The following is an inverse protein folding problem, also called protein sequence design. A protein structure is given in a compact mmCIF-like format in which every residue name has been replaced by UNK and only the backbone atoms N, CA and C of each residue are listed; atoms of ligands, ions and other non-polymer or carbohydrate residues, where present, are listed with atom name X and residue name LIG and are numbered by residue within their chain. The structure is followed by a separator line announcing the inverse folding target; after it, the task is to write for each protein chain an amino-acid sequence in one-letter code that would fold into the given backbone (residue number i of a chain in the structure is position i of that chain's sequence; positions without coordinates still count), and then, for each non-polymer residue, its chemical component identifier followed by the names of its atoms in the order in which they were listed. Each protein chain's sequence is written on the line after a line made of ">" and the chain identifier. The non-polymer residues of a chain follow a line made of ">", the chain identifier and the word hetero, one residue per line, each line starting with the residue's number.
data_IF_306544284642
#
_entry.id   IF_306544284642
#
_cell.length_a   1.000
_cell.length_b   1.000
_cell.length_c   1.000
_cell.angle_alpha   90.00
_cell.angle_beta   90.00
_cell.angle_gamma   90.00
#
_symmetry.space_group_name_H-M   'P 1'
#
loop_
_entity.id
_entity.type
_entity.pdbx_description
1 polymer ?
#
# COMPACT_ATOMS: atom_id res chain seq x y z
N UNK A 1 100.23 22.75 -4.31
CA UNK A 1 99.42 23.78 -4.57
C UNK A 1 97.83 23.75 -5.12
N UNK A 2 96.75 24.63 -3.99
CA UNK A 2 95.79 25.47 -4.24
C UNK A 2 94.82 24.82 -5.51
N UNK A 3 93.54 24.48 -4.70
CA UNK A 3 92.58 25.48 -3.75
C UNK A 3 90.89 24.62 -3.80
N UNK A 4 90.19 24.98 -2.91
CA UNK A 4 88.62 25.25 -3.23
C UNK A 4 87.83 23.93 -3.32
N UNK A 5 86.24 24.24 -2.91
CA UNK A 5 85.76 23.98 -1.84
C UNK A 5 84.64 23.56 -2.04
N UNK A 6 83.68 23.61 -1.43
CA UNK A 6 81.83 23.50 -1.06
C UNK A 6 81.54 21.89 -1.14
N UNK A 7 81.14 21.28 -0.02
CA UNK A 7 79.76 21.49 1.14
C UNK A 7 78.66 20.84 0.35
N UNK A 8 78.82 19.32 0.74
CA UNK A 8 76.92 18.71 1.36
C UNK A 8 76.99 17.86 2.84
N UNK A 9 76.11 18.95 3.52
CA UNK A 9 75.78 18.44 5.00
C UNK A 9 75.24 16.95 5.01
N UNK A 10 75.02 16.07 5.53
CA UNK A 10 73.93 15.23 6.33
C UNK A 10 74.41 15.15 7.58
N UNK A 11 73.34 15.71 8.67
CA UNK A 11 73.58 15.95 10.07
C UNK A 11 73.09 14.61 10.80
N UNK A 12 73.69 13.58 11.62
CA UNK A 12 73.71 12.92 12.58
C UNK A 12 72.28 13.64 13.78
N UNK A 13 71.25 12.92 14.40
CA UNK A 13 70.87 13.42 14.99
C UNK A 13 70.52 12.10 15.95
N UNK A 14 70.58 12.01 17.36
CA UNK A 14 70.68 10.66 18.42
C UNK A 14 69.70 11.53 18.96
N UNK A 15 69.01 10.51 19.97
CA UNK A 15 67.96 10.68 21.06
C UNK A 15 66.48 11.42 21.12
N UNK A 16 65.87 10.36 21.55
CA UNK A 16 65.26 10.55 22.35
C UNK A 16 63.89 9.74 22.34
N UNK A 17 63.65 8.51 23.00
CA UNK A 17 62.61 7.68 22.83
C UNK A 17 61.60 8.28 24.28
N UNK A 18 61.02 8.72 23.87
CA UNK A 18 59.39 9.18 24.78
C UNK A 18 58.89 8.19 24.63
N UNK A 19 58.89 7.69 26.06
CA UNK A 19 58.01 6.02 25.81
C UNK A 19 56.25 6.93 26.16
N UNK A 20 55.48 6.76 25.08
CA UNK A 20 54.49 7.11 25.53
C UNK A 20 53.50 5.67 25.84
N UNK A 21 53.08 5.43 27.38
CA UNK A 21 52.41 4.97 27.67
C UNK A 21 51.00 4.81 27.05
N UNK A 22 50.46 4.16 25.71
CA UNK A 22 49.23 4.15 24.96
C UNK A 22 48.65 3.50 25.83
N UNK A 23 47.47 4.48 26.99
CA UNK A 23 46.59 3.86 27.52
C UNK A 23 46.00 3.26 26.30
N UNK A 24 45.22 2.10 26.76
CA UNK A 24 44.38 0.79 26.52
C UNK A 24 42.94 1.95 26.65
N UNK A 25 42.62 2.80 26.36
CA UNK A 25 41.31 3.46 26.04
C UNK A 25 40.24 2.40 25.70
N UNK A 26 39.80 1.35 26.97
CA UNK A 26 38.44 0.52 26.40
C UNK A 26 37.55 1.32 26.70
N UNK A 27 36.61 1.81 26.32
CA UNK A 27 35.43 2.89 26.52
C UNK A 27 34.46 1.12 26.34
N UNK A 28 34.82 1.04 28.33
CA UNK A 28 33.52 -0.09 29.07
C UNK A 28 32.36 0.96 29.21
N UNK A 29 31.47 1.25 27.66
CA UNK A 29 30.38 1.78 27.61
C UNK A 29 29.43 0.79 28.78
N UNK A 30 29.19 0.93 29.82
CA UNK A 30 28.52 -0.23 30.74
C UNK A 30 26.97 0.40 30.58
N UNK A 31 26.48 1.35 30.09
CA UNK A 31 24.95 2.09 30.18
C UNK A 31 24.24 1.28 29.54
N UNK A 32 23.18 1.29 29.80
CA UNK A 32 21.92 1.16 29.17
C UNK A 32 21.21 1.73 28.35
N UNK A 33 21.06 1.07 26.92
CA UNK A 33 21.05 2.25 25.54
C UNK A 33 19.86 1.68 24.91
N UNK A 34 18.90 2.49 24.74
CA UNK A 34 18.14 1.91 23.92
C UNK A 34 18.45 2.49 22.47
N UNK A 35 18.24 1.91 21.07
CA UNK A 35 18.72 2.57 19.60
C UNK A 35 17.31 2.36 18.92
N UNK A 36 16.54 1.51 18.92
CA UNK A 36 15.48 1.41 17.67
C UNK A 36 14.56 -0.09 18.27
N UNK A 37 13.40 0.59 18.23
CA UNK A 37 12.73 -0.98 18.13
C UNK A 37 11.95 -1.22 16.79
N UNK A 38 12.02 -2.20 15.85
CA UNK A 38 11.30 -3.22 14.75
C UNK A 38 10.17 -4.60 15.29
N UNK A 39 8.65 -4.22 14.28
CA UNK A 39 8.50 -3.02 13.70
C UNK A 39 7.86 -1.85 14.32
N UNK A 40 7.71 -1.00 14.27
CA UNK A 40 7.21 0.02 15.23
C UNK A 40 5.86 -0.12 15.33
N UNK A 41 5.06 -0.38 13.59
CA UNK A 41 3.59 -0.65 13.92
C UNK A 41 3.75 -2.27 14.63
N UNK A 42 2.66 -2.35 15.63
CA UNK A 42 2.35 -4.18 15.95
C UNK A 42 1.39 -4.42 16.36
N UNK A 43 0.86 -5.38 16.26
CA UNK A 43 -0.43 -6.13 17.20
C UNK A 43 0.05 -6.71 17.60
N UNK A 44 -1.01 -7.19 19.31
CA UNK A 44 -0.65 -7.85 19.95
C UNK A 44 -0.30 -9.43 19.64
N UNK A 45 0.84 -10.21 20.58
CA UNK A 45 1.11 -10.91 20.52
C UNK A 45 2.08 -11.47 19.34
N UNK A 46 2.13 -10.37 18.79
CA UNK A 46 3.36 -10.53 17.37
C UNK A 46 5.15 -10.14 18.28
N UNK A 47 6.27 -10.58 17.51
CA UNK A 47 7.50 -10.41 17.96
C UNK A 47 7.74 -9.29 17.50
N UNK A 48 8.52 -8.03 18.60
CA UNK A 48 9.12 -7.28 18.49
C UNK A 48 10.94 -7.66 18.82
N UNK A 49 11.74 -6.32 17.88
CA UNK A 49 12.77 -6.42 18.07
C UNK A 49 13.49 -5.09 18.70
N UNK A 50 14.04 -5.19 19.95
CA UNK A 50 14.39 -4.04 20.91
C UNK A 50 16.14 -4.14 20.40
N UNK A 51 16.87 -3.13 19.43
CA UNK A 51 17.86 -2.82 19.80
C UNK A 51 18.78 -2.12 20.56
N UNK A 52 19.92 -2.22 20.66
CA UNK A 52 20.57 -1.40 22.38
C UNK A 52 21.96 -1.64 22.33
N UNK A 53 22.17 -1.67 23.64
CA UNK A 53 23.03 -1.82 24.35
C UNK A 53 23.57 -2.44 25.22
N UNK A 54 23.69 -3.18 26.22
CA UNK A 54 24.17 -3.66 27.74
C UNK A 54 22.82 -4.25 28.16
N UNK A 55 21.73 -4.90 27.60
CA UNK A 55 21.15 -5.88 27.92
C UNK A 55 21.82 -7.39 28.39
N UNK A 56 21.06 -7.92 29.51
CA UNK A 56 21.71 -9.18 29.39
C UNK A 56 21.71 -10.38 28.39
N UNK A 57 22.37 -10.95 28.22
CA UNK A 57 22.23 -12.15 27.64
C UNK A 57 21.35 -13.63 28.10
N UNK A 58 20.44 -13.48 29.07
CA UNK A 58 19.75 -14.15 30.15
C UNK A 58 18.55 -13.65 29.72
N UNK A 59 17.31 -14.60 29.18
CA UNK A 59 16.12 -13.67 29.31
C UNK A 59 15.62 -13.34 30.30
N UNK A 60 16.01 -14.02 30.90
CA UNK A 60 15.09 -13.89 32.34
C UNK A 60 15.29 -12.48 33.53
N UNK A 61 16.78 -12.12 33.13
CA UNK A 61 17.31 -10.88 33.58
C UNK A 61 17.06 -9.69 33.00
N UNK A 62 16.16 -9.48 31.68
CA UNK A 62 15.83 -9.12 31.11
C UNK A 62 14.34 -8.48 31.62
N UNK A 63 13.62 -7.62 32.03
CA UNK A 63 12.02 -6.96 32.26
C UNK A 63 12.15 -5.72 31.04
N UNK A 64 11.19 -6.26 30.05
CA UNK A 64 10.38 -5.37 28.97
C UNK A 64 8.80 -4.92 29.67
N UNK A 65 9.22 -3.67 29.55
CA UNK A 65 7.49 -3.02 29.99
C UNK A 65 7.02 -2.17 28.75
N UNK A 66 5.39 -2.41 28.24
CA UNK A 66 5.30 -1.64 27.26
C UNK A 66 3.27 -0.95 28.51
N UNK A 67 3.77 0.32 28.56
CA UNK A 67 2.70 1.22 29.33
C UNK A 67 2.50 0.47 30.55
N UNK A 68 3.09 -0.52 31.59
CA UNK A 68 3.07 -1.18 32.41
C UNK A 68 3.28 -2.30 32.65
N UNK A 69 2.65 -2.75 31.44
CA UNK A 69 2.11 -4.49 30.64
C UNK A 69 3.25 -4.86 30.59
N UNK A 70 4.20 -6.16 31.30
CA UNK A 70 5.40 -6.69 30.52
C UNK A 70 5.36 -7.99 29.46
N UNK A 71 6.11 -7.55 28.82
CA UNK A 71 6.62 -8.49 27.56
C UNK A 71 6.91 -9.21 27.80
N UNK A 72 7.15 -10.67 27.34
CA UNK A 72 8.07 -11.89 27.01
C UNK A 72 9.18 -11.77 26.43
N UNK A 73 10.67 -11.68 27.20
CA UNK A 73 11.89 -11.82 26.62
C UNK A 73 12.19 -13.06 25.91
N UNK A 74 12.21 -13.43 24.48
CA UNK A 74 12.49 -15.13 24.26
C UNK A 74 13.56 -15.11 23.65
N UNK A 75 14.56 -14.30 23.43
CA UNK A 75 15.74 -14.28 22.71
C UNK A 75 16.68 -12.95 23.65
N UNK A 76 17.57 -12.77 23.95
CA UNK A 76 18.93 -11.67 24.23
C UNK A 76 20.37 -11.68 24.32
N UNK A 77 20.25 -11.08 23.76
CA UNK A 77 21.62 -10.43 23.75
C UNK A 77 22.47 -9.12 23.66
N UNK A 78 23.68 -8.79 24.11
CA UNK A 78 24.11 -7.74 24.40
C UNK A 78 23.52 -6.17 23.71
N UNK A 79 23.39 -6.37 22.35
CA UNK A 79 22.77 -5.41 21.60
C UNK A 79 21.36 -5.60 21.50
N UNK A 80 20.47 -6.50 21.54
CA UNK A 80 19.56 -6.96 21.11
C UNK A 80 18.37 -7.97 22.24
N UNK A 81 16.94 -7.30 22.19
CA UNK A 81 15.99 -8.43 22.88
C UNK A 81 15.16 -8.85 21.81
N UNK A 82 14.25 -9.50 21.55
CA UNK A 82 13.55 -9.79 20.78
C UNK A 82 12.17 -10.50 21.99
N UNK A 83 11.02 -9.70 21.84
CA UNK A 83 10.10 -10.04 22.46
C UNK A 83 8.46 -10.07 22.07
N UNK A 84 7.91 -11.24 23.03
CA UNK A 84 6.48 -11.23 22.73
C UNK A 84 5.82 -9.88 23.13
N UNK A 85 4.63 -9.31 22.36
CA UNK A 85 4.30 -8.01 22.70
C UNK A 85 3.27 -8.94 23.64
N UNK A 86 2.80 -7.89 24.97
CA UNK A 86 1.30 -8.18 25.32
C UNK A 86 0.01 -8.04 25.18
N UNK A 87 -1.09 -8.30 24.99
CA UNK A 87 -1.99 -7.65 24.67
C UNK A 87 -2.36 -6.76 25.47
N UNK A 88 -2.27 -5.49 24.56
CA UNK A 88 -2.80 -4.29 24.54
C UNK A 88 -3.96 -3.39 23.35
N UNK A 89 -4.68 -2.63 24.44
CA UNK A 89 -5.60 -1.89 23.53
C UNK A 89 -4.51 -1.06 22.52
N UNK A 90 -5.61 -0.86 21.38
CA UNK A 90 -4.90 0.32 20.02
C UNK A 90 -4.59 1.46 20.66
N UNK A 91 -3.55 1.79 19.97
CA UNK A 91 -2.75 3.07 20.84
C UNK A 91 -1.46 3.25 20.95
N UNK A 92 -0.42 4.23 21.46
CA UNK A 92 1.27 4.52 20.88
C UNK A 92 1.55 4.18 22.61
N UNK A 93 2.23 3.24 22.86
CA UNK A 93 2.98 3.60 24.00
C UNK A 93 4.37 3.32 24.19
N UNK A 94 4.87 3.68 25.33
CA UNK A 94 6.63 4.15 25.56
C UNK A 94 6.84 2.47 26.19
N UNK A 95 8.18 2.14 25.70
CA UNK A 95 9.31 0.61 25.93
C UNK A 95 9.96 1.28 27.13
N UNK A 96 9.54 0.24 28.28
CA UNK A 96 10.43 0.39 29.58
C UNK A 96 11.32 -0.73 29.70
N UNK A 97 12.89 -0.63 29.40
CA UNK A 97 13.61 -1.84 29.54
C UNK A 97 13.88 -1.77 31.27
N UNK A 98 14.41 -2.71 31.77
CA UNK A 98 15.03 -3.07 33.17
C UNK A 98 16.16 -4.24 32.84
N UNK A 99 17.43 -4.17 32.81
CA UNK A 99 18.32 -4.73 32.99
C UNK A 99 19.11 -4.88 33.99
N UNK A 100 20.33 -5.93 34.08
CA UNK A 100 21.33 -5.68 35.80
C UNK A 100 22.46 -4.68 35.51
N UNK A 101 22.09 -3.97 34.10
CA UNK A 101 22.93 -3.08 33.59
C UNK A 101 22.59 -0.97 34.22
N UNK A 102 20.80 -1.46 34.41
CA UNK A 102 20.07 -0.51 34.81
C UNK A 102 18.31 -0.44 33.81
N UNK A 103 18.34 0.78 34.06
CA UNK A 103 16.89 0.63 34.07
C UNK A 103 16.48 1.83 32.87
N UNK A 104 15.85 1.86 31.69
CA UNK A 104 15.73 3.11 30.70
C UNK A 104 13.99 3.67 30.26
N UNK A 105 13.82 4.20 30.14
CA UNK A 105 12.05 4.44 29.24
C UNK A 105 12.72 5.06 28.06
N UNK A 106 11.79 4.72 26.83
CA UNK A 106 12.39 5.48 25.88
C UNK A 106 12.17 4.39 24.45
N UNK A 107 11.73 4.87 23.26
CA UNK A 107 11.30 4.16 22.33
C UNK A 107 9.93 4.31 22.31
N UNK A 108 9.39 4.10 21.28
CA UNK A 108 7.33 3.72 20.84
C UNK A 108 7.01 2.92 20.30
N UNK A 109 5.83 2.25 20.72
CA UNK A 109 5.09 1.31 19.45
C UNK A 109 3.79 1.96 19.36
N UNK A 110 3.25 1.59 18.26
CA UNK A 110 2.17 1.59 17.78
C UNK A 110 1.24 0.66 18.00
N UNK A 111 0.58 0.09 18.56
CA UNK A 111 -0.29 -0.86 18.60
C UNK A 111 -1.75 -0.21 18.06
N UNK A 112 -1.63 -1.55 16.92
CA UNK A 112 -2.63 -1.27 15.59
C UNK A 112 -3.90 -2.19 16.33
N UNK A 113 -5.01 -1.48 15.31
CA UNK A 113 -6.56 -2.29 15.65
C UNK A 113 -6.45 -4.07 15.21
N UNK A 114 -6.32 -4.87 15.94
CA UNK A 114 -6.58 -6.25 15.10
C UNK A 114 -7.87 -6.42 14.04
N UNK A 115 -8.21 -6.79 13.29
CA UNK A 115 -9.50 -6.69 12.18
C UNK A 115 -9.97 -7.36 13.03
N UNK A 116 -11.64 -7.24 13.08
CA UNK A 116 -12.88 -7.97 13.69
C UNK A 116 -13.20 -9.03 13.02
N UNK A 117 -13.12 -9.28 11.92
CA UNK A 117 -13.93 -10.17 10.86
C UNK A 117 -12.21 -11.46 10.53
N UNK A 118 -12.05 -12.27 10.41
CA UNK A 118 -11.07 -13.21 9.55
C UNK A 118 -11.46 -12.83 8.23
N UNK A 119 -10.03 -12.14 7.25
CA UNK A 119 -10.14 -12.22 5.99
C UNK A 119 -9.02 -13.69 5.91
N UNK A 120 -9.26 -14.17 4.34
CA UNK A 120 -8.83 -15.15 3.74
C UNK A 120 -8.32 -15.00 2.46
N UNK A 121 -7.20 -14.71 2.22
CA UNK A 121 -6.43 -14.20 0.78
C UNK A 121 -6.28 -15.45 0.05
N UNK A 122 -6.89 -15.60 -0.90
CA UNK A 122 -6.35 -16.42 -2.22
C UNK A 122 -6.26 -15.96 -3.17
N UNK A 123 -5.19 -16.67 -4.19
CA UNK A 123 -4.68 -16.32 -5.61
C UNK A 123 -5.85 -17.56 -6.21
N UNK A 124 -6.83 -16.83 -7.28
CA UNK A 124 -7.73 -17.37 -8.18
C UNK A 124 -7.34 -17.05 -9.59
N UNK A 125 -6.16 -16.43 -9.98
CA UNK A 125 -5.93 -16.34 -11.63
C UNK A 125 -3.91 -15.80 -11.91
N UNK A 126 -3.45 -16.71 -12.28
CA UNK A 126 -1.92 -16.33 -12.63
C UNK A 126 -1.29 -17.22 -11.94
N UNK A 127 0.06 -17.59 -11.71
CA UNK A 127 0.81 -18.18 -11.59
C UNK A 127 2.38 -17.16 -11.02
N UNK A 128 2.65 -17.83 -10.09
CA UNK A 128 3.81 -16.81 -9.16
C UNK A 128 4.93 -17.23 -10.33
N UNK A 129 5.43 -15.84 -10.55
CA UNK A 129 7.18 -16.20 -11.79
C UNK A 129 6.56 -16.37 -13.27
N UNK A 130 5.83 -17.12 -13.63
CA UNK A 130 5.33 -17.34 -15.29
C UNK A 130 4.64 -15.70 -15.58
N UNK A 131 5.39 -15.17 -16.30
CA UNK A 131 4.95 -14.26 -17.17
C UNK A 131 4.70 -14.01 -18.51
N UNK A 132 3.41 -14.56 -18.71
CA UNK A 132 3.10 -15.37 -20.09
C UNK A 132 1.55 -14.88 -19.79
N UNK A 133 0.96 -14.78 -20.98
CA UNK A 133 -0.83 -14.53 -20.95
C UNK A 133 -1.01 -15.87 -21.47
N UNK A 134 -1.42 -16.44 -20.72
CA UNK A 134 -2.63 -17.81 -21.21
C UNK A 134 -3.77 -17.81 -20.46
N UNK A 135 -5.18 -18.26 -21.47
CA UNK A 135 -6.20 -18.73 -20.93
C UNK A 135 -6.09 -19.93 -20.47
N UNK A 136 -7.38 -20.06 -19.50
CA UNK A 136 -7.66 -21.32 -18.84
C UNK A 136 -8.31 -21.55 -17.59
N UNK A 137 -8.45 -22.18 -16.81
CA UNK A 137 -9.52 -22.31 -15.67
C UNK A 137 -8.41 -22.25 -14.52
N UNK A 138 -9.06 -20.60 -13.30
CA UNK A 138 -8.41 -20.01 -12.57
C UNK A 138 -6.55 -20.12 -12.73
N UNK A 139 -6.19 -21.36 -11.41
CA UNK A 139 -4.28 -20.50 -11.55
C UNK A 139 -4.03 -21.47 -12.87
N UNK A 140 -4.20 -22.33 -13.84
CA UNK A 140 -3.86 -22.70 -15.19
C UNK A 140 -3.81 -21.11 -15.81
N UNK A 141 -4.72 -20.48 -15.84
CA UNK A 141 -4.25 -18.99 -16.44
C UNK A 141 -3.55 -18.18 -16.19
N UNK A 142 -2.20 -17.31 -17.19
CA UNK A 142 -0.90 -16.65 -16.66
C UNK A 142 -1.73 -15.14 -16.87
N UNK A 143 -1.07 -14.28 -16.44
CA UNK A 143 -1.30 -12.79 -16.38
C UNK A 143 -0.35 -12.29 -16.78
N UNK A 144 0.01 -10.77 -16.97
CA UNK A 144 0.81 -10.00 -17.35
C UNK A 144 0.47 -8.61 -17.24
N UNK A 145 0.71 -8.28 -15.78
CA UNK A 145 0.57 -7.10 -15.24
C UNK A 145 -1.33 -6.30 -15.05
N UNK A 146 -2.34 -7.39 -14.74
CA UNK A 146 -3.50 -6.95 -14.57
C UNK A 146 -3.58 -6.47 -13.75
N UNK A 147 -4.04 -4.97 -14.05
CA UNK A 147 -4.49 -3.69 -13.81
C UNK A 147 -5.78 -3.36 -12.82
N UNK A 148 -6.77 -3.44 -13.78
CA UNK A 148 -7.91 -2.79 -13.78
C UNK A 148 -9.02 -4.21 -13.38
N UNK A 149 -10.04 -4.26 -12.91
CA UNK A 149 -11.15 -5.34 -12.60
C UNK A 149 -12.26 -4.55 -12.09
N UNK A 150 -13.33 -5.75 -13.06
CA UNK A 150 -14.64 -4.72 -13.06
C UNK A 150 -15.73 -5.87 -12.76
N UNK A 151 -16.78 -5.91 -11.85
CA UNK A 151 -18.01 -6.69 -12.28
C UNK A 151 -18.75 -6.46 -13.79
N UNK A 152 -18.71 -7.92 -14.63
CA UNK A 152 -19.65 -7.61 -15.96
C UNK A 152 -21.32 -7.62 -15.49
N UNK A 153 -22.08 -7.29 -16.18
CA UNK A 153 -23.67 -8.02 -15.96
C UNK A 153 -23.93 -9.35 -16.04
N UNK A 154 -23.16 -9.98 -16.43
CA UNK A 154 -23.64 -11.53 -16.74
C UNK A 154 -22.79 -12.15 -15.05
N UNK A 155 -22.33 -11.77 -14.16
CA UNK A 155 -21.67 -11.76 -13.04
C UNK A 155 -20.00 -12.27 -13.41
N UNK A 156 -19.96 -12.68 -14.53
CA UNK A 156 -18.28 -12.09 -14.68
C UNK A 156 -17.62 -11.35 -14.56
N UNK A 157 -16.40 -11.38 -14.00
CA UNK A 157 -14.83 -10.48 -13.85
C UNK A 157 -14.63 -10.03 -15.22
N UNK A 158 -14.08 -8.29 -15.47
CA UNK A 158 -13.53 -8.10 -16.69
C UNK A 158 -12.10 -7.84 -16.30
N UNK A 159 -10.98 -7.78 -17.04
CA UNK A 159 -10.01 -7.11 -16.30
C UNK A 159 -9.10 -6.79 -17.52
N UNK A 160 -8.12 -6.12 -17.17
CA UNK A 160 -7.51 -5.49 -18.08
C UNK A 160 -5.75 -5.91 -18.10
N UNK A 161 -5.41 -6.52 -18.85
CA UNK A 161 -4.24 -7.31 -19.04
C UNK A 161 -3.00 -5.94 -19.86
N UNK A 162 -2.47 -5.19 -19.01
CA UNK A 162 -1.66 -4.13 -19.55
C UNK A 162 -0.48 -4.37 -20.30
N UNK A 163 0.34 -5.58 -19.70
CA UNK A 163 1.45 -6.20 -20.60
C UNK A 163 1.30 -6.54 -21.70
N UNK A 164 -0.19 -6.93 -22.41
CA UNK A 164 -1.00 -7.44 -23.59
C UNK A 164 -1.43 -6.51 -24.39
N UNK A 165 -1.81 -5.71 -23.77
CA UNK A 165 -2.73 -4.57 -24.01
C UNK A 165 -4.12 -5.24 -24.24
N UNK A 166 -4.51 -6.49 -23.55
CA UNK A 166 -6.03 -7.19 -23.45
C UNK A 166 -7.05 -6.43 -22.75
N UNK A 167 -7.71 -6.62 -23.06
CA UNK A 167 -8.78 -7.27 -22.29
C UNK A 167 -9.72 -8.60 -22.10
N UNK A 168 -9.49 -8.60 -21.21
CA UNK A 168 -10.09 -10.33 -20.46
C UNK A 168 -10.91 -10.79 -19.50
N UNK A 169 -11.68 -11.66 -19.42
CA UNK A 169 -12.90 -12.31 -18.85
C UNK A 169 -12.16 -13.19 -18.11
N UNK A 170 -13.25 -13.31 -16.68
CA UNK A 170 -12.98 -14.58 -15.84
C UNK A 170 -14.14 -14.64 -15.92
N UNK A 171 -14.81 -15.78 -16.17
CA UNK A 171 -16.13 -16.71 -16.12
C UNK A 171 -17.16 -16.70 -14.48
N UNK A 172 -17.84 -16.96 -14.30
CA UNK A 172 -18.20 -17.84 -12.99
C UNK A 172 -17.54 -18.83 -12.14
N UNK A 173 -17.27 -19.55 -13.21
CA UNK A 173 -16.67 -20.91 -12.99
C UNK A 173 -15.11 -20.84 -12.91
N UNK A 174 -14.02 -19.65 -13.06
CA UNK A 174 -13.13 -19.28 -13.16
C UNK A 174 -12.25 -19.59 -14.64
N UNK A 175 -12.89 -19.76 -15.80
CA UNK A 175 -12.63 -19.67 -16.53
C UNK A 175 -11.75 -18.41 -17.77
N UNK A 176 -10.58 -18.26 -17.85
CA UNK A 176 -10.36 -17.43 -18.27
C UNK A 176 -10.07 -17.24 -19.46
N UNK A 177 -10.73 -16.18 -20.03
CA UNK A 177 -10.57 -16.00 -21.71
C UNK A 177 -9.98 -14.78 -22.69
N UNK A 178 -9.02 -14.78 -23.11
CA UNK A 178 -8.79 -13.47 -23.51
C UNK A 178 -9.99 -12.67 -24.71
N UNK A 179 -10.18 -11.72 -24.26
CA UNK A 179 -11.36 -11.11 -25.17
C UNK A 179 -10.85 -10.79 -26.96
N UNK A 180 -10.43 -9.08 -26.26
CA UNK A 180 -9.71 -8.23 -27.18
C UNK A 180 -8.42 -8.20 -27.46
N UNK A 181 -7.72 -8.12 -28.04
CA UNK A 181 -6.39 -6.64 -28.12
C UNK A 181 -6.63 -5.19 -28.66
N UNK A 182 -6.51 -4.35 -27.52
CA UNK A 182 -7.36 -3.05 -28.01
C UNK A 182 -6.16 -2.08 -27.93
N UNK A 183 -4.87 -2.33 -28.64
CA UNK A 183 -3.38 -1.94 -28.67
C UNK A 183 -3.64 -0.86 -29.84
N UNK A 184 -3.56 0.55 -29.91
CA UNK A 184 -3.40 1.38 -31.08
C UNK A 184 -2.34 1.11 -31.48
N UNK A 185 -1.91 1.59 -32.98
CA UNK A 185 -1.23 1.66 -33.59
C UNK A 185 -0.20 1.09 -33.15
N UNK A 186 -0.54 -0.65 -32.67
CA UNK A 186 0.65 -1.79 -32.26
C UNK A 186 0.68 -1.24 -30.84
N UNK A 187 1.11 0.22 -30.20
CA UNK A 187 1.32 0.13 -28.81
C UNK A 187 0.20 0.76 -27.94
N UNK A 188 -0.54 0.64 -26.50
CA UNK A 188 -1.00 0.89 -25.78
C UNK A 188 -0.52 0.72 -24.27
N UNK A 189 -1.09 1.71 -23.36
CA UNK A 189 -0.82 1.43 -21.86
C UNK A 189 -2.35 1.07 -20.94
N UNK A 190 -2.96 0.76 -21.44
CA UNK A 190 -4.30 0.04 -20.59
C UNK A 190 -4.52 0.36 -19.15
N UNK A 191 -5.19 0.72 -18.93
CA UNK A 191 -5.36 0.69 -17.51
C UNK A 191 -6.43 0.61 -16.44
N UNK A 192 -7.78 1.08 -15.90
CA UNK A 192 -8.55 0.89 -15.70
C UNK A 192 -9.95 0.79 -15.87
N UNK A 193 -11.24 0.26 -15.61
CA UNK A 193 -12.36 0.15 -16.84
C UNK A 193 -13.42 -0.19 -15.94
N UNK A 194 -14.67 0.38 -16.40
CA UNK A 194 -15.92 -0.58 -15.47
C UNK A 194 -17.20 -0.33 -16.48
N UNK A 195 -18.37 -0.98 -15.86
CA UNK A 195 -19.35 -1.25 -17.34
C UNK A 195 -20.33 -0.05 -17.37
N UNK A 196 -20.84 0.52 -17.79
CA UNK A 196 -22.36 1.75 -17.91
C UNK A 196 -23.24 0.98 -17.18
N UNK A 197 -24.23 1.16 -17.27
CA UNK A 197 -25.60 0.57 -17.00
C UNK A 197 -26.34 -0.28 -17.88
N UNK A 198 -25.61 -0.04 -19.47
CA UNK A 198 -26.36 -0.54 -21.05
C UNK A 198 -24.85 -1.96 -20.63
N UNK A 199 -24.28 -2.08 -19.86
CA UNK A 199 -23.08 -3.31 -20.09
C UNK A 199 -22.00 -2.80 -21.39
N UNK A 200 -21.66 -1.67 -21.06
CA UNK A 200 -20.71 -1.66 -22.32
C UNK A 200 -19.32 -1.37 -21.21
N UNK A 201 -18.32 -1.62 -21.83
CA UNK A 201 -16.73 -1.76 -21.23
C UNK A 201 -16.54 -0.23 -21.57
N UNK A 202 -16.26 0.56 -20.50
CA UNK A 202 -15.18 1.43 -20.72
C UNK A 202 -13.84 1.76 -19.60
N UNK A 203 -12.78 1.67 -20.45
CA UNK A 203 -11.32 2.13 -20.09
C UNK A 203 -10.29 2.77 -20.36
N UNK A 204 -9.64 3.37 -19.71
CA UNK A 204 -8.70 3.99 -19.92
C UNK A 204 -7.69 3.65 -20.80
N UNK A 205 -6.98 4.10 -21.71
CA UNK A 205 -5.95 4.08 -22.63
C UNK A 205 -5.06 4.76 -21.87
N UNK A 206 -3.89 4.82 -20.98
CA UNK A 206 -3.13 5.61 -20.19
C UNK A 206 -1.72 6.39 -21.07
N UNK A 207 -1.26 5.63 -21.71
CA UNK A 207 -0.71 5.36 -23.02
C UNK A 207 -1.16 6.18 -23.77
N UNK A 208 -1.90 6.76 -24.44
CA UNK A 208 -2.18 7.24 -25.48
C UNK A 208 -3.38 8.39 -24.57
N UNK A 209 -3.41 8.80 -23.11
CA UNK A 209 -4.26 9.85 -22.73
C UNK A 209 -5.85 9.45 -23.17
N UNK A 210 -6.28 8.36 -23.37
CA UNK A 210 -7.41 8.59 -23.74
C UNK A 210 -8.42 7.80 -23.01
N UNK A 211 -9.92 8.31 -23.30
CA UNK A 211 -11.19 7.27 -22.67
C UNK A 211 -11.58 6.88 -23.96
N UNK A 212 -11.64 5.21 -23.95
CA UNK A 212 -12.02 3.82 -24.77
C UNK A 212 -13.56 3.39 -24.10
N UNK A 213 -14.13 2.99 -25.44
CA UNK A 213 -15.12 2.36 -24.88
C UNK A 213 -15.15 1.15 -26.13
N UNK A 214 -15.98 -0.30 -25.02
CA UNK A 214 -16.04 -1.59 -25.75
C UNK A 214 -17.55 -1.74 -25.70
N UNK A 215 -17.78 -1.52 -26.53
CA UNK A 215 -19.66 -2.15 -26.97
C UNK A 215 -19.78 -3.79 -26.71
N UNK A 216 -19.76 -4.28 -25.90
CA UNK A 216 -19.97 -5.94 -25.67
C UNK A 216 -20.50 -6.68 -26.33
N UNK A 217 -21.33 -6.56 -27.00
CA UNK A 217 -22.49 -6.89 -28.03
C UNK A 217 -21.84 -7.33 -29.18
N UNK A 218 -20.91 -6.37 -29.74
CA UNK A 218 -20.32 -6.54 -31.03
C UNK A 218 -18.71 -6.21 -30.92
N UNK A 219 -17.96 -6.72 -29.74
CA UNK A 219 -16.73 -6.43 -29.42
C UNK A 219 -16.02 -5.24 -30.07
N UNK A 220 -16.29 -4.10 -30.63
CA UNK A 220 -15.81 -2.79 -31.43
C UNK A 220 -15.31 -1.52 -30.00
N UNK A 221 -14.05 -1.23 -30.53
CA UNK A 221 -13.87 -0.26 -29.47
C UNK A 221 -13.47 0.89 -30.40
N UNK A 222 -14.11 1.91 -30.06
CA UNK A 222 -13.79 3.14 -29.75
C UNK A 222 -13.66 4.50 -29.01
N UNK A 223 -13.01 5.39 -29.54
CA UNK A 223 -12.41 6.38 -28.55
C UNK A 223 -13.38 7.57 -28.24
N UNK A 224 -13.75 7.51 -26.95
CA UNK A 224 -14.77 8.69 -26.74
C UNK A 224 -14.06 10.05 -26.45
N UNK A 225 -12.30 9.92 -25.81
CA UNK A 225 -12.40 11.31 -25.67
C UNK A 225 -10.32 10.83 -25.95
N UNK A 226 -9.74 11.96 -25.65
CA UNK A 226 -8.42 11.98 -25.80
C UNK A 226 -7.79 13.19 -24.94
N UNK A 227 -6.48 13.60 -25.40
CA UNK A 227 -5.76 14.49 -24.83
C UNK A 227 -6.05 14.81 -23.04
N UNK A 228 -5.56 13.74 -22.63
CA UNK A 228 -5.73 13.82 -20.77
C UNK A 228 -4.05 13.18 -20.99
N UNK A 229 -3.92 14.09 -19.93
CA UNK A 229 -2.43 13.68 -19.20
C UNK A 229 -2.38 12.33 -18.35
N UNK A 230 -1.73 11.57 -18.61
CA UNK A 230 -1.48 10.35 -17.78
C UNK A 230 -3.27 9.90 -16.78
N UNK A 231 -4.25 9.61 -17.57
CA UNK A 231 -5.41 8.86 -17.14
C UNK A 231 -5.31 7.59 -16.09
N UNK A 232 -6.50 7.73 -15.14
CA UNK A 232 -5.89 6.22 -14.30
C UNK A 232 -6.98 5.51 -14.74
N UNK A 233 -8.63 6.01 -13.96
CA UNK A 233 -9.45 5.63 -13.74
C UNK A 233 -11.01 5.87 -14.29
N UNK A 234 -12.45 5.09 -14.16
CA UNK A 234 -13.07 5.60 -14.49
C UNK A 234 -14.31 5.00 -13.99
N UNK A 235 -15.01 6.23 -13.37
CA UNK A 235 -16.36 5.56 -12.35
C UNK A 235 -18.01 6.10 -13.06
N UNK A 236 -19.40 6.58 -12.35
CA UNK A 236 -19.94 6.18 -13.06
C UNK A 236 -21.27 6.93 -12.43
N UNK A 237 -21.90 7.53 -12.10
CA UNK A 237 -23.00 8.17 -11.75
C UNK A 237 -24.29 7.11 -11.91
N UNK A 238 -25.75 7.88 -11.38
CA UNK A 238 -26.66 7.24 -11.71
C UNK A 238 -27.36 7.56 -13.37
N UNK A 239 -26.85 8.17 -14.15
CA UNK A 239 -27.57 9.13 -14.99
C UNK A 239 -26.17 8.33 -16.04
N UNK A 240 -25.33 7.34 -16.09
CA UNK A 240 -24.40 7.28 -16.78
C UNK A 240 -23.22 8.41 -17.05
N UNK A 241 -23.81 9.56 -16.50
CA UNK A 241 -21.95 10.17 -16.96
C UNK A 241 -20.49 9.19 -16.29
N UNK A 242 -19.75 9.44 -17.09
CA UNK A 242 -18.41 8.84 -17.12
C UNK A 242 -17.38 10.27 -16.17
N UNK A 243 -16.83 9.73 -15.37
CA UNK A 243 -15.57 10.61 -14.29
C UNK A 243 -14.42 9.91 -15.03
N UNK A 244 -13.81 10.91 -15.27
CA UNK A 244 -11.85 10.56 -15.24
C UNK A 244 -11.56 11.09 -14.57
N UNK A 245 -10.38 10.03 -13.78
CA UNK A 245 -9.61 10.59 -12.75
C UNK A 245 -8.25 10.90 -14.11
N UNK A 246 -8.00 11.92 -14.21
CA UNK A 246 -6.58 12.46 -14.72
C UNK A 246 -5.37 13.10 -14.29
N UNK A 247 -4.64 11.89 -13.87
CA UNK A 247 -3.21 12.24 -12.48
C UNK A 247 -2.16 13.06 -12.65
N UNK A 248 -2.03 13.33 -14.01
CA UNK A 248 -0.94 14.65 -14.03
C UNK A 248 -1.49 15.22 -14.70
N UNK A 249 -2.72 15.70 -15.05
CA UNK A 249 -3.90 17.16 -14.96
C UNK A 249 -3.99 17.68 -13.44
N UNK A 250 -3.82 16.36 -12.89
CA UNK A 250 -4.42 16.55 -11.31
C UNK A 250 -6.21 16.97 -11.29
N UNK A 251 -6.90 16.52 -12.04
CA UNK A 251 -8.56 16.69 -12.15
C UNK A 251 -8.73 15.47 -12.48
N UNK A 252 -10.19 16.01 -12.26
CA UNK A 252 -11.05 14.20 -12.75
C UNK A 252 -12.25 15.33 -13.72
N UNK A 253 -12.16 14.78 -14.72
CA UNK A 253 -12.99 15.13 -15.87
C UNK A 253 -14.62 14.14 -15.70
N UNK A 254 -15.43 14.98 -16.38
CA UNK A 254 -17.06 14.22 -16.31
C UNK A 254 -17.12 14.21 -17.75
N UNK A 255 -17.98 13.38 -18.39
CA UNK A 255 -18.52 12.96 -19.74
C UNK A 255 -19.60 12.91 -19.45
N UNK A 256 -20.69 13.62 -20.22
CA UNK A 256 -22.37 12.90 -20.57
C UNK A 256 -22.27 11.67 -21.40
N UNK A 257 -22.96 11.26 -21.26
CA UNK A 257 -23.40 9.77 -21.78
C UNK A 257 -23.52 10.11 -23.37
N UNK A 258 -23.35 11.00 -24.20
CA UNK A 258 -23.21 11.76 -25.49
C UNK A 258 -21.38 12.22 -25.34
N UNK A 259 -20.68 12.30 -24.79
CA UNK A 259 -19.12 12.58 -25.05
C UNK A 259 -18.72 13.72 -24.53
N UNK A 260 -19.53 14.75 -24.00
CA UNK A 260 -19.80 16.23 -23.66
C UNK A 260 -18.93 16.31 -22.16
N UNK A 261 -17.35 17.10 -22.73
CA UNK A 261 -16.43 16.76 -21.06
C UNK A 261 -16.56 18.34 -20.79
N UNK A 262 -16.64 18.24 -19.58
CA UNK A 262 -16.22 18.92 -18.20
C UNK A 262 -15.25 18.74 -17.12
N UNK A 263 -14.58 20.23 -16.72
CA UNK A 263 -13.91 19.45 -15.68
C UNK A 263 -15.01 19.61 -14.63
N UNK A 264 -14.71 18.36 -13.86
CA UNK A 264 -15.69 17.85 -12.81
C UNK A 264 -15.14 19.00 -11.35
N UNK A 265 -13.62 18.51 -10.82
CA UNK A 265 -12.82 19.02 -9.85
C UNK A 265 -11.44 19.03 -10.46
N UNK A 266 -10.82 20.19 -9.43
CA UNK A 266 -9.29 20.08 -9.88
C UNK A 266 -9.18 20.01 -8.42
N UNK A 267 -7.23 19.25 -8.21
CA UNK A 267 -6.63 18.80 -7.12
C UNK A 267 -5.43 19.46 -7.00
N UNK A 268 -4.72 19.70 -5.70
CA UNK A 268 -3.64 19.95 -5.79
C UNK A 268 -2.70 19.15 -5.28
N UNK A 269 -3.33 17.79 -5.85
CA UNK A 269 -2.44 16.50 -5.85
C UNK A 269 -3.07 15.75 -6.78
N UNK A 270 -1.83 14.43 -7.08
CA UNK A 270 -2.28 13.70 -8.04
C UNK A 270 -3.68 12.09 -8.27
N UNK A 271 -4.92 12.36 -9.04
CA UNK A 271 -5.88 11.67 -8.30
C UNK A 271 -5.67 10.08 -9.29
N UNK A 272 -5.59 9.29 -8.61
CA UNK A 272 -5.22 7.35 -9.53
C UNK A 272 -6.53 6.63 -9.58
N UNK A 273 -7.27 7.60 -8.58
CA UNK A 273 -8.87 6.02 -8.58
C UNK A 273 -9.59 7.49 -7.94
N UNK A 274 -10.68 6.94 -8.83
CA UNK A 274 -12.22 7.32 -8.25
C UNK A 274 -13.26 6.31 -7.79
N UNK A 275 -14.24 6.65 -6.80
CA UNK A 275 -16.03 6.01 -7.11
C UNK A 275 -16.29 6.94 -5.93
N UNK A 276 -17.77 6.51 -6.58
CA UNK A 276 -19.15 6.85 -5.23
C UNK A 276 -19.29 6.02 -4.64
N UNK A 277 -18.96 6.86 -3.10
CA UNK A 277 -19.88 6.21 -1.94
C UNK A 277 -21.59 6.07 -1.91
N UNK A 278 -21.89 5.37 -1.41
CA UNK A 278 -23.69 5.48 -1.08
C UNK A 278 -24.36 6.77 -1.15
N UNK A 279 -23.78 7.93 -0.48
CA UNK A 279 -24.33 9.35 -0.35
C UNK A 279 -23.74 10.25 -1.57
N UNK A 280 -23.39 9.44 -2.55
CA UNK A 280 -22.80 10.11 -3.74
C UNK A 280 -21.52 11.25 -3.74
N UNK A 281 -21.12 10.90 -2.89
CA UNK A 281 -19.61 11.81 -2.75
C UNK A 281 -18.60 11.16 -3.43
N UNK A 282 -17.91 11.36 -4.43
CA UNK A 282 -16.65 10.93 -5.06
C UNK A 282 -15.47 10.75 -3.74
N UNK A 283 -14.90 9.56 -3.72
CA UNK A 283 -13.92 9.18 -3.17
C UNK A 283 -12.39 9.40 -3.70
N UNK A 284 -11.26 9.76 -3.70
CA UNK A 284 -10.60 10.02 -4.89
C UNK A 284 -9.31 9.43 -3.63
N UNK A 285 -8.38 8.30 -4.29
CA UNK A 285 -7.34 7.93 -4.15
C UNK A 285 -5.83 8.46 -4.55
N UNK A 286 -4.98 8.93 -4.12
CA UNK A 286 -4.17 9.78 -4.57
C UNK A 286 -2.76 9.17 -4.78
N UNK A 287 -1.77 9.77 -5.50
CA UNK A 287 -0.82 9.10 -5.89
C UNK A 287 0.45 9.37 -4.80
N UNK A 288 0.41 10.85 -5.07
CA UNK A 288 1.82 11.50 -4.58
C UNK A 288 1.08 12.20 -3.29
N UNK A 289 -0.54 12.53 -3.34
CA UNK A 289 -0.90 13.13 -1.97
C UNK A 289 -0.84 12.51 -0.56
N UNK A 290 -0.56 11.00 -0.93
CA UNK A 290 -0.53 10.35 0.47
C UNK A 290 -2.19 10.40 1.36
N UNK A 291 -2.80 10.41 0.73
CA UNK A 291 -4.40 10.80 1.16
C UNK A 291 -5.71 10.83 0.26
N UNK A 292 -6.75 10.41 1.17
CA UNK A 292 -7.69 10.01 0.51
C UNK A 292 -8.62 11.02 0.73
N UNK A 293 -9.23 11.61 -0.50
CA UNK A 293 -10.37 12.61 -0.52
C UNK A 293 -11.80 12.11 -1.00
N UNK A 294 -12.81 13.30 -0.12
CA UNK A 294 -13.94 12.88 -0.37
C UNK A 294 -14.26 14.64 -0.81
N UNK A 295 -14.94 14.28 -2.46
CA UNK A 295 -15.14 15.21 -2.98
C UNK A 295 -17.20 15.25 -2.94
N UNK A 296 -17.76 15.96 -1.98
CA UNK A 296 -18.93 16.26 -2.01
C UNK A 296 -20.33 16.65 -3.25
N UNK A 297 -21.39 16.68 -3.28
CA UNK A 297 -22.20 16.74 -4.99
C UNK A 297 -22.15 18.09 -4.83
N UNK A 298 -22.08 18.69 -3.86
CA UNK A 298 -21.65 20.37 -4.24
C UNK A 298 -20.51 21.05 -4.45
N UNK A 299 -19.63 20.20 -4.34
CA UNK A 299 -18.03 20.33 -4.79
C UNK A 299 -17.25 20.60 -3.69
N UNK A 300 -17.51 20.44 -2.56
CA UNK A 300 -16.66 20.67 -1.21
C UNK A 300 -15.82 19.77 -1.26
N UNK A 301 -14.28 19.27 -1.47
CA UNK A 301 -13.45 18.45 -1.17
C UNK A 301 -12.61 18.79 0.50
N UNK A 302 -13.07 17.59 1.25
CA UNK A 302 -12.25 17.21 2.10
C UNK A 302 -11.30 16.27 2.27
N UNK A 303 -9.63 16.10 2.63
CA UNK A 303 -9.50 15.19 2.95
C UNK A 303 -10.04 14.20 4.22
N UNK A 304 -9.89 12.75 4.15
CA UNK A 304 -11.08 11.35 5.21
C UNK A 304 -9.53 10.95 5.11
N UNK A 305 -8.73 10.46 5.01
CA UNK A 305 -7.84 9.75 5.27
C UNK A 305 -6.30 10.20 5.41
N UNK A 306 -5.10 10.05 6.04
CA UNK A 306 -4.01 9.94 5.25
C UNK A 306 -3.30 11.69 6.16
N UNK A 307 -2.23 11.87 6.43
CA UNK A 307 -1.53 13.07 6.81
C UNK A 307 -0.61 14.24 5.80
N UNK A 308 -0.74 13.69 4.67
CA UNK A 308 -0.06 14.01 3.45
C UNK A 308 1.31 13.80 2.83
N UNK A 309 1.96 12.67 3.95
CA UNK A 309 2.94 12.44 4.26
C UNK A 309 3.50 11.42 4.20
N UNK A 310 4.36 10.61 3.13
CA UNK A 310 4.86 9.67 2.99
C UNK A 310 5.91 8.82 4.64
N UNK A 311 5.16 8.20 4.94
CA UNK A 311 5.60 7.26 5.91
C UNK A 311 7.15 6.36 5.30
N UNK A 312 7.69 6.05 6.20
CA UNK A 312 8.64 4.81 5.99
C UNK A 312 8.04 3.52 6.10
N UNK A 313 7.00 3.30 7.05
CA UNK A 313 6.07 2.22 7.41
C UNK A 313 4.30 2.51 7.28
N UNK A 314 3.81 1.59 7.05
CA UNK A 314 2.30 2.10 7.24
C UNK A 314 2.05 2.44 8.59
N UNK A 315 0.53 3.03 8.86
CA UNK A 315 0.37 3.41 10.47
C UNK A 315 -1.06 3.13 10.05
N UNK A 316 -2.12 2.79 10.37
CA UNK A 316 -3.62 3.13 11.07
C UNK A 316 -3.99 3.97 11.35
N UNK A 317 -3.32 4.86 12.02
CA UNK A 317 -4.05 6.32 13.21
C UNK A 317 -4.70 5.95 13.86
N UNK A 318 -4.66 6.47 14.60
CA UNK A 318 -5.02 6.53 16.09
C UNK A 318 -6.97 5.98 15.62
N UNK A 319 -6.90 5.39 16.31
CA UNK A 319 -8.63 5.09 16.25
C UNK A 319 -9.53 6.12 16.24
N UNK A 320 -10.53 6.62 15.58
CA UNK A 320 -11.77 7.75 15.61
C UNK A 320 -10.73 8.84 14.91
N UNK A 321 -9.40 8.91 14.21
CA UNK A 321 -8.14 9.52 13.41
C UNK A 321 -7.63 9.36 12.51
N UNK A 322 -8.27 9.23 11.11
CA UNK A 322 -7.67 8.62 10.06
C UNK A 322 -6.75 9.25 9.11
N UNK A 323 -6.98 10.97 9.50
CA UNK A 323 -5.97 12.16 8.90
C UNK A 323 -4.62 11.66 9.78
N UNK A 324 -4.32 11.20 10.78
CA UNK A 324 -3.00 10.80 11.41
C UNK A 324 -2.39 9.42 10.91
N UNK A 325 -2.78 8.59 9.83
CA UNK A 325 -2.57 7.26 9.32
C UNK A 325 -1.48 7.60 7.94
N UNK A 326 -0.55 6.58 7.95
CA UNK A 326 -0.28 6.47 6.85
C UNK A 326 -0.45 5.91 6.13
N UNK A 327 -0.58 6.72 4.67
CA UNK A 327 -1.62 6.34 3.46
C UNK A 327 -0.57 6.55 2.74
N UNK A 328 -0.66 5.24 1.55
CA UNK A 328 0.25 5.31 0.61
C UNK A 328 -0.16 5.57 -0.69
N UNK A 329 0.29 5.55 -2.01
CA UNK A 329 -0.37 5.67 -2.76
C UNK A 329 -1.28 5.06 -3.25
N UNK A 330 -2.68 5.08 -3.50
CA UNK A 330 -4.09 4.35 -3.93
C UNK A 330 -4.38 3.98 -5.17
N UNK A 331 -4.07 2.98 -5.62
CA UNK A 331 -4.82 2.77 -6.95
C UNK A 331 -6.19 1.87 -6.87
N UNK A 332 -6.89 2.05 -6.00
CA UNK A 332 -7.94 1.17 -5.89
C UNK A 332 -8.56 1.48 -4.72
N UNK A 333 -9.94 1.74 -4.65
CA UNK A 333 -11.03 2.01 -3.63
C UNK A 333 -11.95 1.31 -4.08
N UNK A 334 -12.75 0.40 -3.21
CA UNK A 334 -14.12 0.04 -3.61
C UNK A 334 -14.98 0.79 -1.97
N UNK A 335 -16.14 1.16 -3.00
CA UNK A 335 -17.52 1.61 -1.81
C UNK A 335 -17.95 0.79 -1.69
N UNK A 336 -18.08 -0.20 -0.05
CA UNK A 336 -19.21 -1.52 0.33
C UNK A 336 -20.32 -0.72 0.57
N UNK A 337 -21.43 -1.63 0.47
CA UNK A 337 -22.88 -1.94 0.75
C UNK A 337 -23.05 -1.28 2.18
N UNK A 338 -22.15 -1.59 3.40
CA UNK A 338 -21.77 -1.48 4.65
C UNK A 338 -21.36 -0.10 4.61
N UNK A 339 -21.21 0.73 4.31
CA UNK A 339 -20.91 2.17 3.75
C UNK A 339 -19.45 1.93 4.54
N UNK A 340 -18.52 1.22 4.15
CA UNK A 340 -17.40 1.40 4.47
C UNK A 340 -16.28 1.30 3.11
N UNK A 341 -14.96 2.03 2.84
CA UNK A 341 -13.97 1.80 1.99
C UNK A 341 -13.34 1.16 2.09
N UNK A 342 -12.89 0.80 0.73
CA UNK A 342 -12.05 -0.51 0.77
C UNK A 342 -10.71 -0.16 0.04
N UNK A 343 -9.41 -0.28 0.07
CA UNK A 343 -8.26 -0.03 -0.54
C UNK A 343 -7.42 -0.31 -0.52
N UNK A 344 -7.04 -0.56 -2.10
CA UNK A 344 -5.37 -1.26 -2.47
C UNK A 344 -4.49 0.11 -1.79
N UNK A 345 -3.85 -0.11 -0.38
CA UNK A 345 -2.45 0.71 -0.44
C UNK A 345 -1.43 0.30 -0.98
N UNK A 346 -0.98 0.65 -2.23
CA UNK A 346 -0.01 0.08 -3.70
C UNK A 346 1.20 0.32 -2.90
N UNK A 347 1.60 1.34 -1.59
CA UNK A 347 3.08 1.60 -1.56
C UNK A 347 3.28 0.78 -0.48
N UNK A 348 1.99 0.45 0.62
CA UNK A 348 2.29 -0.20 1.88
C UNK A 348 1.94 -2.09 1.54
N UNK A 349 1.57 -2.16 0.13
CA UNK A 349 1.58 -3.64 -0.24
C UNK A 349 0.67 -4.31 1.09
N UNK A 350 -0.69 -3.97 0.95
CA UNK A 350 -1.88 -3.95 1.85
C UNK A 350 -3.03 -3.47 1.44
N UNK A 351 -4.05 -3.94 2.48
CA UNK A 351 -5.23 -3.69 2.06
C UNK A 351 -5.74 -2.82 3.28
N UNK A 352 -6.58 -1.93 2.97
CA UNK A 352 -7.16 -1.53 4.15
C UNK A 352 -8.61 -1.31 4.03
N UNK A 353 -9.28 -1.00 5.34
CA UNK A 353 -10.55 -0.88 5.67
C UNK A 353 -11.01 1.04 5.96
N UNK A 354 -11.66 1.27 5.54
CA UNK A 354 -11.94 3.21 6.68
C UNK A 354 -13.06 2.70 6.72
N UNK A 355 -13.72 2.88 7.66
CA UNK A 355 -15.08 2.71 8.41
C UNK A 355 -15.42 4.17 8.96
N UNK A 356 -16.40 4.56 8.13
CA UNK A 356 -16.73 6.17 9.09
C UNK A 356 -17.22 5.73 10.46
N UNK A 357 -17.38 7.04 10.63
CA UNK A 357 -18.05 7.08 12.20
C UNK A 357 -19.67 6.66 12.70
N UNK A 358 -20.39 7.20 13.32
CA UNK A 358 -22.14 6.80 13.49
C UNK A 358 -22.72 7.79 12.44
N UNK A 359 -21.93 9.20 12.49
CA UNK A 359 -22.52 10.15 11.36
C UNK A 359 -22.39 9.91 9.87
N UNK A 360 -21.14 8.72 9.50
CA UNK A 360 -20.99 8.79 8.15
C UNK A 360 -20.21 9.92 7.95
N UNK A 361 -19.10 10.40 8.88
CA UNK A 361 -17.96 11.33 8.45
C UNK A 361 -16.40 9.95 8.45
N UNK A 362 -16.20 9.88 7.48
CA UNK A 362 -15.22 9.36 7.14
C UNK A 362 -13.42 9.84 7.96
N UNK A 363 -13.64 11.01 7.75
CA UNK A 363 -12.82 11.85 8.77
C UNK A 363 -12.52 11.86 10.15
N UNK A 364 -13.78 11.37 10.65
CA UNK A 364 -13.47 10.51 12.33
C UNK A 364 -13.85 9.04 12.39
N UNK A 365 -13.70 8.38 11.44
CA UNK A 365 -13.66 7.29 11.28
C UNK A 365 -12.26 6.49 11.72
N UNK A 366 -12.31 5.04 11.69
CA UNK A 366 -11.11 4.21 11.70
C UNK A 366 -10.76 3.30 10.46
N UNK A 367 -9.49 3.56 10.43
CA UNK A 367 -8.78 2.72 8.99
C UNK A 367 -7.78 2.19 9.84
N UNK A 368 -8.26 0.82 9.44
CA UNK A 368 -7.65 -0.90 9.58
C UNK A 368 -7.31 -1.45 8.89
N UNK A 369 -5.63 -2.14 8.85
CA UNK A 369 -5.16 -3.14 7.78
C UNK A 369 -6.00 -4.35 7.90
N UNK A 370 -6.60 -5.09 7.03
CA UNK A 370 -7.17 -6.27 7.08
C UNK A 370 -6.78 -7.27 6.19
N UNK A 371 -5.52 -6.83 5.30
CA UNK A 371 -5.00 -8.18 4.58
C UNK A 371 -3.52 -7.38 4.29
N UNK A 372 -2.71 -8.14 4.07
CA UNK A 372 -1.35 -7.90 3.59
C UNK A 372 -0.33 -7.32 4.90
N UNK A 373 0.89 -8.04 5.20
CA UNK A 373 1.94 -8.00 6.00
C UNK A 373 2.62 -7.09 6.14
N UNK A 374 2.01 -5.78 4.89
CA UNK A 374 3.29 -4.84 4.72
C UNK A 374 4.26 -4.96 3.68
N UNK A 375 5.26 -6.26 3.73
CA UNK A 375 6.21 -6.75 2.74
C UNK A 375 5.61 -7.13 1.44
N UNK A 376 6.34 -6.37 1.09
CA UNK A 376 5.98 -7.24 -0.80
C UNK A 376 6.23 -8.75 -1.13
N UNK A 377 5.31 -9.44 -1.28
CA UNK A 377 5.19 -10.87 -1.81
C UNK A 377 4.15 -11.46 -2.20
N UNK A 378 3.44 -12.89 -2.56
CA UNK A 378 2.41 -13.18 -2.73
C UNK A 378 2.20 -14.33 -2.41
N UNK A 379 2.08 -14.52 -0.95
CA UNK A 379 1.97 -15.57 -0.03
C UNK A 379 -0.05 -15.66 0.14
N UNK A 380 -0.33 -16.73 0.14
CA UNK A 380 -1.85 -16.60 0.45
C UNK A 380 -1.91 -16.65 1.60
N UNK A 381 -2.85 -16.76 2.24
CA UNK A 381 -3.21 -17.28 3.85
C UNK A 381 -4.34 -16.29 4.60
N UNK A 382 -4.10 -16.20 5.99
CA UNK A 382 -5.03 -15.27 6.73
C UNK A 382 -4.98 -13.99 6.55
N UNK A 383 -5.29 -12.68 6.50
CA UNK A 383 -5.19 -11.55 5.97
C UNK A 383 -3.68 -10.90 6.30
N UNK A 384 -3.43 -10.99 7.43
CA UNK A 384 -2.27 -10.22 8.32
C UNK A 384 -1.13 -10.66 7.96
N UNK A 385 -1.09 -12.02 7.62
CA UNK A 385 0.35 -12.81 7.29
C UNK A 385 0.16 -13.17 5.89
N UNK A 386 -0.90 -12.70 5.03
CA UNK A 386 -0.72 -12.87 2.97
C UNK A 386 -0.03 -11.59 2.98
N UNK A 387 0.69 -11.83 1.58
CA UNK A 387 1.39 -11.21 1.26
C UNK A 387 0.99 -10.12 -0.25
N UNK A 388 1.04 -9.24 -0.44
CA UNK A 388 0.65 -8.72 -1.78
C UNK A 388 2.45 -7.71 -2.43
N UNK A 389 1.77 -7.49 -3.63
CA UNK A 389 3.38 -6.64 -4.27
C UNK A 389 2.69 -5.27 -4.67
N UNK A 390 2.33 -4.48 -4.64
CA UNK A 390 1.47 -3.28 -5.03
C UNK A 390 0.47 -3.76 -5.72
N UNK A 391 -0.34 -3.76 -4.84
CA UNK A 391 -1.87 -3.94 -5.27
C UNK A 391 -2.55 -3.11 -6.07
N UNK A 392 -3.02 -3.39 -6.93
CA UNK A 392 -3.67 -2.21 -7.91
C UNK A 392 -5.46 -1.97 -7.42
N UNK A 393 -6.14 -2.01 -9.05
CA UNK A 393 -7.78 -2.59 -7.98
C UNK A 393 -8.33 -3.15 -7.29
N UNK A 394 -9.25 -2.58 -6.76
CA UNK A 394 -10.16 -3.57 -5.79
C UNK A 394 -11.24 -3.66 -5.61
N UNK A 395 -12.17 -4.25 -6.13
CA UNK A 395 -13.54 -4.57 -5.90
C UNK A 395 -14.32 -5.53 -4.92
N UNK A 396 -15.82 -5.17 -4.26
CA UNK A 396 -16.05 -6.03 -3.70
C UNK A 396 -17.46 -6.03 -4.17
N UNK A 397 -17.84 -7.47 -3.42
CA UNK A 397 -19.22 -7.92 -3.44
C UNK A 397 -20.63 -7.26 -2.71
N UNK A 398 -21.78 -7.09 -3.04
CA UNK A 398 -22.93 -6.47 -2.97
C UNK A 398 -23.09 -7.03 -1.44
N UNK A 399 -22.73 -8.23 -1.15
CA UNK A 399 -22.84 -8.72 0.75
C UNK A 399 -21.88 -8.16 1.38
N UNK A 400 -20.50 -7.78 0.51
CA UNK A 400 -19.16 -7.42 1.65
C UNK A 400 -18.35 -8.80 1.81
N UNK A 401 -18.74 -9.45 1.20
CA UNK A 401 -17.66 -10.84 1.88
C UNK A 401 -16.87 -11.25 0.94
N UNK A 402 -17.02 -10.57 -0.02
CA UNK A 402 -15.90 -10.98 -1.35
C UNK A 402 -15.27 -9.66 -1.50
N UNK A 403 -13.96 -9.62 -1.77
CA UNK A 403 -13.66 -8.45 -2.62
C UNK A 403 -12.44 -9.67 -3.87
N UNK A 404 -12.02 -9.16 -4.35
CA UNK A 404 -11.21 -8.77 -5.74
C UNK A 404 -10.02 -8.12 -6.41
N UNK A 405 -8.85 -8.25 -6.08
CA UNK A 405 -7.79 -8.02 -6.21
C UNK A 405 -7.02 -7.86 -7.66
N UNK A 406 -6.47 -6.61 -8.34
CA UNK A 406 -5.62 -7.23 -9.28
C UNK A 406 -4.13 -6.96 -8.90
N UNK A 407 -3.36 -8.06 -8.46
CA UNK A 407 -2.13 -7.85 -8.42
C UNK A 407 -1.48 -7.86 -9.16
N UNK A 408 -1.33 -6.57 -10.00
CA UNK A 408 -0.37 -6.13 -10.76
C UNK A 408 0.82 -6.41 -10.82
N UNK A 409 2.05 -6.40 -10.23
CA UNK A 409 3.48 -6.69 -10.07
C UNK A 409 3.53 -8.37 -9.44
N UNK A 410 2.59 -8.46 -9.12
CA UNK A 410 2.84 -10.00 -8.67
C UNK A 410 2.28 -11.13 -9.82
N UNK A 411 1.34 -10.28 -10.97
CA UNK A 411 1.07 -11.12 -11.92
C UNK A 411 -0.45 -12.28 -11.30
N UNK A 412 -0.79 -11.68 -10.67
CA UNK A 412 -2.06 -12.45 -10.19
C UNK A 412 -3.08 -11.68 -10.05
N UNK A 413 -4.55 -12.68 -9.91
CA UNK A 413 -5.94 -11.69 -9.52
C UNK A 413 -6.30 -12.68 -8.12
N UNK A 414 -6.10 -12.07 -7.00
CA UNK A 414 -6.46 -12.63 -5.71
C UNK A 414 -7.85 -12.55 -4.99
N UNK A 415 -8.77 -13.22 -4.34
CA UNK A 415 -10.06 -13.10 -3.90
C UNK A 415 -9.47 -12.77 -2.21
N UNK A 416 -10.29 -12.07 -1.87
CA UNK A 416 -9.96 -11.96 0.03
C UNK A 416 -11.66 -12.02 0.44
N UNK A 417 -11.78 -13.40 1.03
CA UNK A 417 -13.43 -13.18 1.83
C UNK A 417 -13.20 -13.29 3.19
N UNK A 418 -14.50 -12.64 3.63
CA UNK A 418 -15.05 -12.55 4.72
C UNK A 418 -15.24 -13.88 5.60
N UNK A 419 -14.97 -14.45 6.53
CA UNK A 419 -15.66 -15.33 7.60
C UNK A 419 -16.24 -14.94 8.51
#
# INVERSE_FOLDING_TARGET
>A
MRKIYILLLAYSLLSLFAACNDNDYKASVTELRLVLVKPTNVYSGEIATILGRNFSTVPEENAVFINDQQATVIEAFKDELKIILPEMAPGKYSIRVKSPSGELTGLELNYLKTPDQEYIVQTIVGQKGVFEMTDGVGTEATTKLPTGIAFAPDGSLWFTERGYNYIRRISPDFLVTSLLDVAVDGSSAIWQGGFDSKGNYYFIDKGKGMLRKIETNSMTVSTIASGMKSPMNVAFDDEDNIYVSARDNKAVYKFTPSGAKTTFATLNVSPNYIVFDKNKNMIVGTSNGYVLIQISPDGTQKTIAGDGVKGQEYYDGAPGNPLSAKVGATFGVAAGSDGCLYLSDNTYNCIRKLTPDASGDYSKGTLETIAGSGKSGFSDGKGLKATFNQPYEIIITKDCKTMYVAGAVNYLIRRITVK
#
